data_IF_174875311522
#
_entry.id   IF_174875311522
#
_cell.length_a   1.000
_cell.length_b   1.000
_cell.length_c   1.000
_cell.angle_alpha   90.00
_cell.angle_beta   90.00
_cell.angle_gamma   90.00
#
_symmetry.space_group_name_H-M   'P 1'
#
loop_
_entity.id
_entity.type
_entity.pdbx_description
1 polymer ?
#
# COMPACT_ATOMS: atom_id res chain seq x y z
N UNK A 1 66.94 1.20 -20.22
CA UNK A 1 67.18 0.48 -18.57
C UNK A 1 66.04 1.25 -18.26
N UNK A 2 65.04 0.54 -17.87
CA UNK A 2 64.20 -0.82 -16.67
C UNK A 2 63.63 0.36 -15.84
N UNK A 3 62.23 0.52 -15.62
CA UNK A 3 61.31 0.24 -14.71
C UNK A 3 60.86 1.53 -14.14
N UNK A 4 59.81 1.58 -13.39
CA UNK A 4 58.87 0.59 -13.11
C UNK A 4 57.57 1.51 -13.35
N UNK A 5 56.70 0.47 -13.58
CA UNK A 5 55.14 1.03 -13.69
C UNK A 5 54.99 0.67 -12.11
N UNK A 6 54.03 1.60 -11.17
CA UNK A 6 53.26 0.91 -10.40
C UNK A 6 51.85 2.09 -9.79
N UNK A 7 51.48 1.83 -10.43
CA UNK A 7 49.92 2.61 -10.19
C UNK A 7 49.57 2.11 -8.68
N UNK A 8 49.36 3.41 -7.98
CA UNK A 8 48.74 3.46 -6.63
C UNK A 8 46.89 3.06 -6.76
N UNK A 9 46.77 2.28 -7.14
CA UNK A 9 45.23 1.88 -6.51
C UNK A 9 44.97 1.02 -5.49
N UNK A 10 45.17 2.11 -4.68
CA UNK A 10 44.36 2.01 -2.75
C UNK A 10 42.99 2.10 -3.14
N UNK A 11 42.07 0.98 -4.01
CA UNK A 11 40.91 0.77 -3.55
C UNK A 11 40.67 0.31 -2.13
N UNK A 12 40.07 2.01 -1.62
CA UNK A 12 39.82 1.08 -0.33
C UNK A 12 38.08 0.69 -0.52
N UNK A 13 38.66 -0.99 -0.61
CA UNK A 13 37.24 -1.72 -0.19
C UNK A 13 36.90 -1.35 1.53
N UNK A 14 35.94 -0.34 1.46
CA UNK A 14 35.38 -0.55 2.93
C UNK A 14 34.68 -1.87 3.28
N UNK A 15 35.60 -2.74 3.56
CA UNK A 15 34.84 -3.90 4.13
C UNK A 15 34.13 -3.56 5.18
N UNK A 16 32.76 -3.16 4.77
CA UNK A 16 31.46 -3.17 5.52
C UNK A 16 31.83 -5.02 6.72
N UNK A 17 31.69 -4.25 8.20
CA UNK A 17 31.93 -5.36 9.10
C UNK A 17 30.85 -6.29 8.91
N UNK A 18 31.17 -8.11 9.21
CA UNK A 18 30.04 -8.59 8.66
C UNK A 18 29.13 -8.58 10.20
N UNK A 19 29.22 -7.52 11.28
CA UNK A 19 28.94 -7.28 12.04
C UNK A 19 27.47 -6.31 12.17
N UNK A 20 27.72 -5.22 11.29
CA UNK A 20 26.84 -4.42 10.98
C UNK A 20 25.90 -4.84 9.96
N UNK A 21 26.70 -5.48 9.20
CA UNK A 21 25.28 -5.93 8.12
C UNK A 21 24.33 -7.33 9.02
N UNK A 22 24.56 -7.40 9.63
CA UNK A 22 23.74 -8.30 10.53
C UNK A 22 23.00 -7.69 11.44
N UNK A 23 23.59 -6.62 12.31
CA UNK A 23 22.47 -5.58 13.11
C UNK A 23 21.57 -4.62 11.86
N UNK A 24 21.74 -4.30 10.92
CA UNK A 24 21.32 -4.45 9.78
C UNK A 24 19.95 -4.89 9.31
N UNK A 25 20.45 -6.18 8.98
CA UNK A 25 19.86 -7.04 8.55
C UNK A 25 18.12 -7.28 9.84
N UNK A 26 19.01 -7.57 11.12
CA UNK A 26 17.93 -7.67 12.01
C UNK A 26 17.09 -6.34 12.80
N UNK A 27 17.06 -5.35 12.34
CA UNK A 27 16.53 -4.12 12.55
C UNK A 27 15.41 -4.27 11.28
N UNK A 28 15.26 -4.52 10.15
CA UNK A 28 15.03 -4.73 8.93
C UNK A 28 13.85 -5.70 8.72
N UNK A 29 14.45 -6.83 9.60
CA UNK A 29 13.69 -8.28 9.74
C UNK A 29 12.55 -7.97 10.85
N UNK A 30 12.87 -7.30 12.07
CA UNK A 30 12.09 -6.76 13.26
C UNK A 30 10.91 -5.83 12.84
N UNK A 31 11.17 -4.90 11.49
CA UNK A 31 10.20 -3.58 11.30
C UNK A 31 9.37 -4.47 10.01
N UNK A 32 10.09 -5.47 9.14
CA UNK A 32 9.69 -6.45 8.06
C UNK A 32 8.12 -6.96 9.27
N UNK A 33 8.82 -7.74 10.42
CA UNK A 33 7.28 -8.60 10.68
C UNK A 33 6.37 -7.82 11.80
N UNK A 34 6.44 -6.00 12.24
CA UNK A 34 5.78 -5.26 12.51
C UNK A 34 4.79 -5.22 11.13
N UNK A 35 5.07 -4.77 10.30
CA UNK A 35 4.16 -4.59 9.02
C UNK A 35 3.37 -5.76 8.44
N UNK A 36 4.14 -6.90 8.63
CA UNK A 36 2.96 -8.73 8.66
C UNK A 36 1.75 -8.53 9.26
N UNK A 37 2.50 -8.64 10.62
CA UNK A 37 1.71 -8.86 12.04
C UNK A 37 0.74 -7.72 11.87
N UNK A 38 0.80 -6.26 11.36
CA UNK A 38 -0.26 -5.29 11.23
C UNK A 38 -1.55 -5.92 9.94
N UNK A 39 -0.75 -5.95 8.83
CA UNK A 39 -1.54 -6.45 7.96
C UNK A 39 -2.34 -7.78 8.23
N UNK A 40 -1.77 -8.82 8.75
CA UNK A 40 -2.39 -10.01 8.98
C UNK A 40 -4.07 -9.70 10.28
N UNK A 41 -3.44 -8.80 11.11
CA UNK A 41 -4.76 -8.40 12.01
C UNK A 41 -6.06 -7.31 10.90
N UNK A 42 -5.50 -6.56 10.20
CA UNK A 42 -5.82 -5.65 8.73
C UNK A 42 -7.08 -6.77 8.00
N UNK A 43 -6.63 -7.95 7.70
CA UNK A 43 -6.88 -8.67 6.93
C UNK A 43 -8.10 -9.63 7.44
N UNK A 44 -7.78 -9.60 8.71
CA UNK A 44 -8.94 -10.49 9.78
C UNK A 44 -9.96 -10.03 10.23
N UNK A 45 -9.93 -8.64 10.48
CA UNK A 45 -10.93 -7.65 10.72
C UNK A 45 -11.55 -7.59 9.36
N UNK A 46 -10.82 -6.93 7.87
CA UNK A 46 -11.90 -6.99 6.78
C UNK A 46 -12.51 -8.73 6.63
N UNK A 47 -11.75 -9.39 6.93
CA UNK A 47 -12.96 -11.00 6.37
C UNK A 47 -13.85 -10.63 7.76
N UNK A 48 -14.27 -10.12 8.71
CA UNK A 48 -15.37 -10.30 9.64
C UNK A 48 -15.90 -9.00 9.26
N UNK A 49 -15.33 -7.84 9.40
CA UNK A 49 -16.35 -6.80 8.42
C UNK A 49 -17.26 -7.32 6.88
N UNK A 50 -16.77 -8.30 6.00
CA UNK A 50 -17.15 -8.68 5.31
C UNK A 50 -18.36 -9.96 5.16
N UNK A 51 -17.84 -10.61 6.85
CA UNK A 51 -19.40 -11.53 6.80
C UNK A 51 -20.39 -10.73 7.22
N UNK A 52 -20.26 -9.87 8.75
CA UNK A 52 -21.51 -8.60 9.12
C UNK A 52 -22.19 -8.09 7.56
N UNK A 53 -21.38 -7.90 6.59
CA UNK A 53 -21.99 -7.13 5.65
C UNK A 53 -22.81 -7.93 4.79
N UNK A 54 -22.68 -9.54 4.45
CA UNK A 54 -23.29 -10.80 3.98
C UNK A 54 -24.22 -10.92 4.75
N UNK A 55 -24.15 -10.97 5.96
CA UNK A 55 -25.61 -10.95 7.18
C UNK A 55 -26.49 -10.22 6.73
N UNK A 56 -26.00 -8.75 6.84
CA UNK A 56 -26.84 -7.62 6.35
C UNK A 56 -27.50 -7.74 5.01
N UNK A 57 -26.90 -8.44 4.29
CA UNK A 57 -27.87 -8.44 2.85
C UNK A 57 -28.71 -9.21 3.07
N UNK A 58 -28.38 -10.16 3.98
CA UNK A 58 -29.05 -11.66 3.68
C UNK A 58 -30.65 -11.29 4.56
N UNK A 59 -29.85 -10.63 5.75
CA UNK A 59 -31.44 -9.97 6.46
C UNK A 59 -32.42 -9.17 4.97
N UNK A 60 -31.78 -8.22 4.76
CA UNK A 60 -32.50 -7.41 3.47
C UNK A 60 -33.38 -8.59 2.92
N UNK A 61 -32.46 -9.64 2.00
CA UNK A 61 -33.47 -10.60 1.19
C UNK A 61 -34.74 -11.16 2.20
N UNK A 62 -34.42 -11.61 3.49
CA UNK A 62 -35.63 -11.88 3.91
C UNK A 62 -36.76 -11.46 4.35
N UNK A 63 -36.29 -10.24 4.44
CA UNK A 63 -37.33 -9.36 4.60
C UNK A 63 -38.14 -8.76 3.33
N UNK A 64 -38.07 -9.44 1.97
CA UNK A 64 -37.90 -8.91 0.66
C UNK A 64 -37.49 -7.91 0.43
N UNK A 65 -36.52 -7.54 0.39
CA UNK A 65 -35.53 -6.22 -0.39
C UNK A 65 -34.41 -6.64 -1.66
N UNK A 66 -34.65 -6.05 -2.43
CA UNK A 66 -33.97 -6.42 -3.79
C UNK A 66 -32.73 -6.01 -2.87
N UNK A 67 -31.65 -6.81 -2.63
CA UNK A 67 -30.00 -7.06 -2.75
C UNK A 67 -29.28 -6.07 -3.86
N UNK A 68 -30.07 -6.63 -4.99
CA UNK A 68 -29.03 -5.66 -6.25
C UNK A 68 -29.42 -3.98 -6.40
N UNK A 69 -30.25 -3.54 -5.78
CA UNK A 69 -30.86 -2.30 -5.92
C UNK A 69 -30.01 -1.87 -4.48
N UNK A 70 -29.71 -2.29 -3.25
CA UNK A 70 -29.53 -2.18 -2.36
C UNK A 70 -27.97 -1.79 -2.43
N UNK A 71 -27.11 -2.82 -3.00
CA UNK A 71 -25.45 -2.82 -3.49
C UNK A 71 -25.55 -1.40 -4.92
N UNK A 72 -26.52 -0.88 -5.67
CA UNK A 72 -26.67 -0.04 -6.68
C UNK A 72 -26.30 1.28 -5.29
N UNK A 73 -27.21 1.25 -4.70
CA UNK A 73 -27.53 2.59 -4.09
C UNK A 73 -26.02 2.62 -2.86
N UNK A 74 -25.25 1.54 -2.63
CA UNK A 74 -24.39 1.91 -1.34
C UNK A 74 -23.37 1.91 -2.26
N UNK A 75 -22.99 1.78 -3.26
CA UNK A 75 -21.90 1.47 -4.64
C UNK A 75 -21.64 3.10 -5.14
N UNK A 76 -23.43 3.78 -5.30
CA UNK A 76 -23.33 4.95 -6.02
C UNK A 76 -22.65 5.98 -4.59
N UNK A 77 -23.32 5.59 -3.47
CA UNK A 77 -23.12 6.69 -2.40
C UNK A 77 -21.61 6.27 -1.85
N UNK A 78 -21.23 5.17 -2.74
CA UNK A 78 -19.21 5.34 -2.61
C UNK A 78 -18.54 5.83 -3.07
N UNK A 79 -18.90 5.98 -3.89
CA UNK A 79 -18.40 6.79 -5.36
C UNK A 79 -18.19 8.28 -5.18
N UNK A 80 -19.01 9.10 -4.14
CA UNK A 80 -19.21 10.15 -4.50
C UNK A 80 -18.65 11.12 -3.53
N UNK A 81 -17.22 11.28 -3.16
CA UNK A 81 -16.43 11.96 -2.81
C UNK A 81 -14.95 11.34 -2.63
N UNK A 82 -14.65 10.50 -2.39
CA UNK A 82 -12.92 9.69 -2.87
C UNK A 82 -13.11 9.92 -4.69
N UNK A 83 -14.04 9.51 -5.15
CA UNK A 83 -14.23 9.87 -6.77
C UNK A 83 -14.32 10.84 -7.23
N UNK A 84 -14.48 11.61 -7.08
CA UNK A 84 -15.53 13.12 -7.08
C UNK A 84 -13.78 13.74 -6.71
N UNK A 85 -13.29 14.06 -6.01
CA UNK A 85 -11.85 14.44 -5.26
C UNK A 85 -11.14 14.25 -5.98
N UNK A 86 -10.67 12.69 -6.56
CA UNK A 86 -9.69 12.70 -7.31
C UNK A 86 -9.70 12.98 -8.97
N UNK A 87 -11.07 12.56 -9.63
CA UNK A 87 -11.59 13.51 -10.59
C UNK A 87 -11.39 14.73 -10.92
N UNK A 88 -11.73 15.26 -9.38
CA UNK A 88 -11.57 17.17 -9.45
C UNK A 88 -9.96 17.55 -9.41
N UNK A 89 -9.23 16.59 -8.43
CA UNK A 89 -7.72 17.11 -8.68
C UNK A 89 -7.27 17.05 -10.27
N UNK A 90 -7.21 15.49 -10.78
CA UNK A 90 -6.86 15.48 -12.06
C UNK A 90 -7.63 16.54 -13.09
N UNK A 91 -8.92 17.11 -13.19
CA UNK A 91 -9.50 17.70 -13.99
C UNK A 91 -8.94 19.33 -13.26
N UNK A 92 -8.52 19.69 -12.29
CA UNK A 92 -7.98 20.82 -12.08
C UNK A 92 -6.62 20.57 -12.37
N UNK A 93 -5.95 19.65 -12.50
CA UNK A 93 -4.47 19.96 -13.19
C UNK A 93 -4.13 20.18 -14.58
N UNK A 94 -5.62 19.77 -15.25
CA UNK A 94 -6.18 19.94 -16.86
C UNK A 94 -6.27 21.14 -16.89
N UNK A 95 -6.96 22.00 -16.36
CA UNK A 95 -7.46 22.73 -16.23
C UNK A 95 -6.27 24.16 -16.12
N UNK A 96 -5.82 24.13 -15.52
CA UNK A 96 -3.80 24.92 -14.90
C UNK A 96 -3.11 24.40 -16.15
N UNK A 97 -2.96 23.52 -17.09
CA UNK A 97 -2.61 23.03 -17.70
C UNK A 97 -2.80 23.53 -19.14
N UNK A 98 -3.90 23.80 -19.24
CA UNK A 98 -4.93 24.49 -20.19
C UNK A 98 -5.25 26.11 -20.13
N UNK A 99 -4.67 26.65 -19.27
CA UNK A 99 -5.13 28.25 -18.94
C UNK A 99 -6.86 28.15 -18.17
N UNK A 100 -7.45 27.43 -18.19
CA UNK A 100 -8.50 27.60 -17.32
C UNK A 100 -8.99 27.83 -16.04
#
# INVERSE_FOLDING_TARGET
MFGHETLQNTNEAKMTDPIEANETYKVTAGELRQFVERIERLESEKKDIAEQIREVYAETKSRGYDTKCLRQIVNMRKRDKDDIAEEEAVLEMYKEALGM
#
